data_IF_994824339136
#
_entry.id   IF_994824339136
#
_cell.length_a   1.000
_cell.length_b   1.000
_cell.length_c   1.000
_cell.angle_alpha   90.00
_cell.angle_beta   90.00
_cell.angle_gamma   90.00
#
_symmetry.space_group_name_H-M   'P 1'
#
loop_
_entity.id
_entity.type
_entity.pdbx_description
1 polymer ?
#
# COMPACT_ATOMS: atom_id res chain seq x y z
N UNK A 1 -72.06 -3.94 -8.99
CA UNK A 1 -70.80 -3.61 -9.09
C UNK A 1 -69.58 -2.52 -8.58
N UNK A 2 -69.69 -2.65 -7.37
CA UNK A 2 -69.09 -1.19 -6.75
C UNK A 2 -68.09 -1.51 -5.91
N UNK A 3 -67.41 -2.36 -6.21
CA UNK A 3 -66.55 -2.95 -4.61
C UNK A 3 -65.04 -3.10 -5.12
N UNK A 4 -64.57 -2.23 -6.16
CA UNK A 4 -62.97 -2.11 -6.25
C UNK A 4 -62.42 -0.58 -6.31
N UNK A 5 -63.24 0.21 -5.98
CA UNK A 5 -62.78 2.16 -6.12
C UNK A 5 -61.93 2.08 -4.65
N UNK A 6 -62.81 1.88 -3.78
CA UNK A 6 -62.72 1.96 -1.94
C UNK A 6 -60.63 1.67 -1.36
N UNK A 7 -61.15 0.16 -2.26
CA UNK A 7 -59.32 -0.42 -1.73
C UNK A 7 -58.15 0.43 -2.29
N UNK A 8 -58.33 1.19 -3.38
CA UNK A 8 -57.59 1.72 -4.37
C UNK A 8 -56.99 3.21 -3.25
N UNK A 9 -57.99 3.33 -2.77
CA UNK A 9 -57.63 4.77 -1.91
C UNK A 9 -57.16 4.81 -0.79
N UNK A 10 -56.82 3.66 0.33
CA UNK A 10 -56.47 3.22 1.71
C UNK A 10 -54.93 2.87 1.52
N UNK A 11 -54.34 2.49 0.20
CA UNK A 11 -52.68 2.07 -0.08
C UNK A 11 -52.04 3.29 0.03
N UNK A 12 -52.52 4.56 -0.31
CA UNK A 12 -52.05 6.02 -0.55
C UNK A 12 -52.16 6.99 1.22
N UNK A 13 -53.16 6.02 2.00
CA UNK A 13 -53.23 6.86 3.68
C UNK A 13 -52.12 6.61 4.56
N UNK A 14 -51.58 4.92 3.88
CA UNK A 14 -50.84 4.48 4.83
C UNK A 14 -49.14 5.26 4.14
N UNK A 15 -49.17 5.71 3.47
CA UNK A 15 -47.28 6.08 3.14
C UNK A 15 -47.71 7.61 3.79
N UNK A 16 -47.48 7.33 5.06
CA UNK A 16 -46.56 8.26 6.14
C UNK A 16 -45.24 7.74 5.61
N UNK A 17 -44.91 8.54 4.30
CA UNK A 17 -43.14 8.69 4.59
C UNK A 17 -43.01 9.46 6.09
N UNK A 18 -42.98 8.83 6.49
CA UNK A 18 -41.67 8.78 8.13
C UNK A 18 -40.99 9.68 6.92
N UNK A 19 -40.42 10.83 7.62
CA UNK A 19 -39.89 12.10 6.88
C UNK A 19 -38.68 11.00 7.44
N UNK A 20 -37.72 10.32 6.72
CA UNK A 20 -36.94 9.48 7.40
C UNK A 20 -35.73 10.81 7.60
N UNK A 21 -36.07 10.76 9.45
CA UNK A 21 -35.31 12.41 9.75
C UNK A 21 -33.74 12.72 8.62
N UNK A 22 -33.57 13.36 8.71
CA UNK A 22 -32.28 14.69 8.17
C UNK A 22 -31.50 14.63 9.65
N UNK A 23 -30.76 13.00 9.78
CA UNK A 23 -30.31 13.52 10.87
C UNK A 23 -29.11 13.72 11.35
N UNK A 24 -28.57 15.16 11.44
CA UNK A 24 -27.65 16.43 11.93
C UNK A 24 -26.35 15.37 11.92
N UNK A 25 -25.65 14.73 11.31
CA UNK A 25 -24.26 13.88 11.64
C UNK A 25 -23.89 14.90 11.88
N UNK A 26 -22.70 14.90 12.93
CA UNK A 26 -21.89 15.42 13.35
C UNK A 26 -20.64 15.83 12.47
N UNK A 27 -19.80 16.81 12.54
CA UNK A 27 -18.91 17.11 11.89
C UNK A 27 -17.80 15.58 11.86
N UNK A 28 -17.70 14.96 13.20
CA UNK A 28 -17.20 13.76 13.30
C UNK A 28 -17.26 12.58 12.61
N UNK A 29 -18.69 12.37 12.43
CA UNK A 29 -19.53 11.35 11.20
C UNK A 29 -19.69 11.38 10.13
N UNK A 30 -19.39 12.81 9.80
CA UNK A 30 -19.28 13.04 8.28
C UNK A 30 -17.57 12.10 7.61
N UNK A 31 -16.89 12.50 8.77
CA UNK A 31 -15.05 12.32 8.59
C UNK A 31 -14.55 10.83 8.56
N UNK A 32 -15.44 9.96 9.82
CA UNK A 32 -15.46 8.65 9.50
C UNK A 32 -16.98 7.92 9.03
N UNK A 33 -16.98 7.92 7.34
CA UNK A 33 -17.70 7.19 7.07
C UNK A 33 -17.20 5.96 6.43
N UNK A 34 -17.63 4.79 6.03
CA UNK A 34 -17.30 3.28 5.21
C UNK A 34 -16.27 3.89 3.69
N UNK A 35 -17.16 4.68 3.16
CA UNK A 35 -16.95 4.75 1.41
C UNK A 35 -15.71 5.77 1.68
N UNK A 36 -15.67 6.36 2.59
CA UNK A 36 -14.14 7.12 2.27
C UNK A 36 -12.53 6.08 2.86
N UNK A 37 -13.39 6.00 3.68
CA UNK A 37 -12.09 4.32 4.09
C UNK A 37 -12.01 3.39 2.60
N UNK A 38 -12.96 3.30 2.34
CA UNK A 38 -12.46 2.59 1.30
C UNK A 38 -12.03 3.20 -0.39
N UNK A 39 -12.22 4.06 -0.51
CA UNK A 39 -11.93 5.67 -1.11
C UNK A 39 -10.39 5.65 -0.83
N UNK A 40 -10.23 5.60 0.64
CA UNK A 40 -8.72 5.84 0.99
C UNK A 40 -7.77 4.85 0.47
N UNK A 41 -8.27 3.22 0.71
CA UNK A 41 -7.64 2.32 0.48
C UNK A 41 -7.67 1.46 -0.82
N UNK A 42 -8.33 2.34 -1.71
CA UNK A 42 -8.41 2.43 -3.33
C UNK A 42 -7.12 3.45 -3.95
N UNK A 43 -7.83 4.60 -3.44
CA UNK A 43 -6.12 5.13 -3.53
C UNK A 43 -4.67 5.08 -3.24
N UNK A 44 -4.21 4.53 -1.77
CA UNK A 44 -3.49 4.32 -1.24
C UNK A 44 -2.53 2.77 -2.26
N UNK A 45 -3.31 2.30 -2.43
CA UNK A 45 -3.04 0.74 -3.67
C UNK A 45 -2.55 1.67 -5.03
N UNK A 46 -3.63 2.61 -5.82
CA UNK A 46 -3.26 3.10 -7.24
C UNK A 46 -1.57 3.96 -6.58
N UNK A 47 -1.24 5.18 -5.48
CA UNK A 47 -0.40 5.58 -5.71
C UNK A 47 1.09 4.22 -4.95
N UNK A 48 0.69 3.22 -4.62
CA UNK A 48 1.60 2.35 -4.29
C UNK A 48 2.74 1.58 -5.48
N UNK A 49 1.66 1.19 -6.56
CA UNK A 49 1.88 1.00 -7.63
C UNK A 49 2.50 2.33 -9.18
N UNK A 50 1.46 3.13 -8.94
CA UNK A 50 2.59 4.13 -9.81
C UNK A 50 3.92 4.69 -8.99
N UNK A 51 4.14 4.38 -7.72
CA UNK A 51 5.91 4.12 -7.14
C UNK A 51 6.67 3.50 -7.74
N UNK A 52 6.21 2.12 -7.14
CA UNK A 52 6.89 0.92 -8.01
C UNK A 52 7.25 1.19 -9.23
N UNK A 53 5.84 1.03 -10.51
CA UNK A 53 6.61 1.91 -11.50
C UNK A 53 7.44 2.96 -11.89
N UNK A 54 7.45 3.80 -11.19
CA UNK A 54 8.65 4.91 -10.98
C UNK A 54 10.03 4.32 -11.01
N UNK A 55 10.67 3.55 -10.10
CA UNK A 55 11.31 2.95 -9.87
C UNK A 55 11.92 1.91 -10.32
N UNK A 56 10.64 1.13 -10.99
CA UNK A 56 11.05 0.17 -12.46
C UNK A 56 11.45 0.57 -13.44
N UNK A 57 10.89 1.71 -13.72
CA UNK A 57 11.02 2.87 -15.18
C UNK A 57 12.45 3.08 -15.42
N UNK A 58 13.23 4.25 -13.64
CA UNK A 58 14.16 4.94 -13.25
C UNK A 58 15.00 3.83 -12.77
N UNK A 59 15.45 2.45 -12.63
CA UNK A 59 15.94 1.47 -12.59
C UNK A 59 17.56 1.61 -13.30
N UNK A 60 17.77 1.56 -14.34
CA UNK A 60 18.84 1.77 -14.89
C UNK A 60 19.70 3.01 -15.16
N UNK A 61 18.46 4.27 -14.90
CA UNK A 61 19.58 5.78 -14.18
C UNK A 61 19.77 6.23 -13.51
N UNK A 62 19.28 5.67 -12.59
CA UNK A 62 19.56 5.40 -11.01
C UNK A 62 21.28 4.59 -10.97
N UNK A 63 20.98 3.92 -11.56
CA UNK A 63 22.62 2.61 -11.10
C UNK A 63 23.16 3.57 -11.64
N UNK A 64 23.17 3.81 -13.28
CA UNK A 64 24.60 4.94 -13.71
C UNK A 64 24.61 5.96 -12.86
N UNK A 65 23.75 6.52 -12.33
CA UNK A 65 24.10 7.39 -11.34
C UNK A 65 24.61 7.80 -10.43
N UNK A 66 24.07 6.37 -9.26
CA UNK A 66 25.11 6.23 -8.08
C UNK A 66 25.87 5.09 -8.44
N UNK A 67 26.37 4.96 -9.44
CA UNK A 67 27.76 4.42 -9.58
C UNK A 67 27.64 2.74 -9.70
N UNK A 68 26.57 2.42 -8.87
CA UNK A 68 26.30 0.84 -8.74
C UNK A 68 26.72 -0.09 -9.62
N UNK A 69 27.44 -0.83 -9.82
CA UNK A 69 27.89 -2.07 -10.71
C UNK A 69 26.71 -3.07 -10.98
N UNK A 70 25.51 -3.23 -10.25
CA UNK A 70 24.30 -4.33 -10.39
C UNK A 70 24.03 -4.29 -11.40
N UNK A 71 23.81 -5.56 -12.11
CA UNK A 71 22.65 -5.38 -13.37
C UNK A 71 21.43 -4.99 -13.27
N UNK A 72 20.81 -4.36 -13.92
CA UNK A 72 19.22 -3.57 -13.78
C UNK A 72 18.66 -4.59 -13.67
N UNK A 73 18.04 -5.88 -14.21
CA UNK A 73 17.19 -7.16 -13.84
C UNK A 73 17.61 -7.72 -12.64
N UNK A 74 18.48 -7.10 -12.03
CA UNK A 74 18.70 -7.55 -10.69
C UNK A 74 17.77 -6.60 -9.81
N UNK A 75 18.09 -5.64 -10.34
CA UNK A 75 17.86 -4.66 -8.99
C UNK A 75 16.53 -4.32 -8.97
N UNK A 76 15.93 -4.51 -10.06
CA UNK A 76 14.48 -4.46 -10.31
C UNK A 76 13.64 -5.68 -9.93
N UNK A 77 14.15 -6.69 -9.85
CA UNK A 77 14.18 -8.20 -8.47
C UNK A 77 13.77 -7.95 -7.15
N UNK A 78 15.34 -7.00 -6.76
CA UNK A 78 15.07 -6.41 -5.77
C UNK A 78 14.51 -5.55 -5.21
N UNK A 79 13.58 -4.12 -5.90
CA UNK A 79 12.45 -3.69 -5.64
C UNK A 79 10.88 -4.48 -5.25
N UNK A 80 11.36 -5.56 -6.20
CA UNK A 80 9.82 -6.40 -6.51
C UNK A 80 9.80 -6.59 -5.24
N UNK A 81 10.70 -7.74 -4.33
CA UNK A 81 10.76 -8.17 -3.25
C UNK A 81 10.65 -7.27 -1.84
N UNK A 82 11.37 -6.21 -2.21
CA UNK A 82 10.64 -4.89 -1.16
C UNK A 82 9.66 -4.33 -0.65
N UNK A 83 8.92 -4.70 -2.07
CA UNK A 83 7.58 -4.26 -1.83
C UNK A 83 6.68 -5.02 -2.31
N UNK A 84 7.03 -6.37 -1.83
CA UNK A 84 6.77 -7.32 -1.82
C UNK A 84 6.72 -7.98 0.08
N UNK A 85 7.64 -7.43 0.72
CA UNK A 85 7.73 -7.58 2.16
C UNK A 85 6.70 -6.80 2.67
N UNK A 86 5.80 -5.89 1.87
CA UNK A 86 5.25 -5.08 2.60
C UNK A 86 4.10 -5.28 2.38
N UNK A 87 3.69 -6.67 1.57
CA UNK A 87 2.30 -6.84 0.85
C UNK A 87 1.34 -7.35 2.11
N UNK A 88 1.43 -7.69 3.22
CA UNK A 88 0.52 -8.43 4.06
C UNK A 88 -0.06 -6.80 5.22
N UNK A 89 0.19 -5.84 5.13
CA UNK A 89 -0.01 -5.03 5.45
C UNK A 89 -1.48 -4.31 5.24
N UNK A 90 -2.79 -4.01 5.97
CA UNK A 90 -4.08 -4.15 6.13
C UNK A 90 -4.09 -2.59 6.48
N UNK A 91 -3.97 -2.12 7.22
CA UNK A 91 -3.76 -0.53 7.75
C UNK A 91 -3.16 0.43 6.86
N UNK A 92 -4.39 1.02 6.05
CA UNK A 92 -4.20 2.26 5.03
C UNK A 92 -3.20 3.31 5.55
N UNK A 93 -2.78 3.50 6.65
CA UNK A 93 -2.17 4.81 7.00
C UNK A 93 -0.28 4.34 7.41
N UNK A 94 -0.48 3.12 7.49
CA UNK A 94 0.95 2.02 7.52
C UNK A 94 1.26 2.57 6.17
N UNK A 95 0.32 1.85 5.05
CA UNK A 95 0.87 2.06 3.83
C UNK A 95 0.65 3.40 3.10
N UNK A 96 -0.10 4.59 3.91
CA UNK A 96 0.78 6.06 3.49
C UNK A 96 1.66 6.26 3.97
N UNK A 97 2.32 5.87 5.21
CA UNK A 97 3.72 6.14 5.85
C UNK A 97 5.02 5.51 5.08
N UNK A 98 4.69 4.32 4.55
CA UNK A 98 5.63 3.23 4.29
C UNK A 98 5.54 4.10 2.68
N UNK A 99 4.24 4.70 2.38
CA UNK A 99 4.81 5.33 0.52
C UNK A 99 5.38 6.25 0.74
N UNK A 100 5.20 7.12 1.90
CA UNK A 100 5.93 8.56 1.96
C UNK A 100 7.95 8.27 1.74
N UNK A 101 7.71 7.33 2.92
CA UNK A 101 9.44 6.58 3.11
C UNK A 101 9.61 6.56 1.88
N UNK A 102 9.44 5.56 1.24
CA UNK A 102 9.53 5.11 -0.58
C UNK A 102 9.76 6.24 -1.49
N UNK A 103 9.14 7.11 -1.27
CA UNK A 103 8.84 8.83 -2.08
C UNK A 103 10.52 8.90 -2.12
N UNK A 104 10.51 9.57 -0.53
CA UNK A 104 12.41 10.04 -0.10
C UNK A 104 13.09 9.37 -0.54
N UNK A 105 13.24 8.15 -0.20
CA UNK A 105 14.51 7.27 -0.96
C UNK A 105 14.11 7.42 -2.49
N UNK A 106 13.54 7.56 -2.88
CA UNK A 106 13.19 7.23 -4.48
C UNK A 106 13.36 8.86 -5.09
N UNK A 107 13.60 9.74 -3.99
CA UNK A 107 14.19 11.07 -4.80
C UNK A 107 15.62 10.89 -4.23
N UNK A 108 16.08 10.34 -3.36
CA UNK A 108 17.32 10.50 -3.35
C UNK A 108 18.50 10.17 -4.22
N UNK A 109 17.43 8.44 -4.77
CA UNK A 109 18.15 7.85 -5.60
C UNK A 109 18.24 8.49 -7.32
N UNK A 110 17.15 9.45 -7.54
CA UNK A 110 16.92 9.51 -8.41
C UNK A 110 18.02 11.16 -8.74
N UNK A 111 18.16 11.82 -7.45
CA UNK A 111 19.31 12.94 -7.67
C UNK A 111 20.23 12.82 -7.33
N UNK A 112 20.52 11.50 -7.11
CA UNK A 112 21.86 10.76 -6.62
C UNK A 112 22.58 11.40 -5.11
N UNK A 113 22.21 11.48 -4.27
CA UNK A 113 22.59 11.82 -2.71
C UNK A 113 22.67 10.71 -2.23
N UNK A 114 21.86 9.29 -2.69
CA UNK A 114 22.08 8.00 -2.13
C UNK A 114 24.07 7.38 -2.42
N UNK A 115 24.30 6.67 -1.31
CA UNK A 115 25.24 5.97 -1.64
C UNK A 115 25.48 5.08 -2.21
N UNK A 116 26.40 4.08 -2.49
CA UNK A 116 26.85 2.51 -3.38
C UNK A 116 26.12 1.87 -2.18
N UNK A 117 26.82 1.93 -1.09
CA UNK A 117 26.61 1.24 -0.24
C UNK A 117 24.99 0.98 0.96
N UNK A 118 24.33 2.00 0.95
CA UNK A 118 22.90 2.51 0.98
C UNK A 118 22.35 1.81 -0.09
N UNK A 119 22.78 1.83 -1.66
CA UNK A 119 21.88 1.48 -2.63
C UNK A 119 21.96 -0.42 -2.39
N UNK A 120 22.88 -1.06 -2.04
CA UNK A 120 23.34 -2.37 -1.59
C UNK A 120 22.98 -2.93 -0.48
N UNK A 121 22.34 -2.45 0.50
CA UNK A 121 22.18 -2.92 1.62
C UNK A 121 20.51 -3.33 1.71
N UNK A 122 19.37 -3.39 0.69
CA UNK A 122 18.82 -4.28 0.52
C UNK A 122 19.05 -5.75 -0.44
N UNK A 123 20.28 -5.43 -1.08
CA UNK A 123 20.66 -6.54 -1.33
C UNK A 123 21.72 -7.51 -0.58
N UNK A 124 21.81 -7.15 0.27
CA UNK A 124 22.32 -8.09 1.60
C UNK A 124 21.76 -9.78 1.49
N UNK A 125 20.57 -9.30 1.28
CA UNK A 125 19.57 -10.29 1.66
C UNK A 125 20.14 -11.44 0.50
N UNK A 126 20.05 -11.24 -0.64
CA UNK A 126 20.22 -11.95 -2.43
C UNK A 126 21.25 -12.05 -2.62
N UNK A 127 22.85 -11.26 -1.91
CA UNK A 127 23.89 -11.75 -2.29
C UNK A 127 24.90 -11.73 -1.27
N UNK A 128 24.56 -11.92 -0.09
CA UNK A 128 24.89 -12.67 1.21
C UNK A 128 24.41 -14.10 1.07
N UNK A 129 24.91 -15.27 0.21
CA UNK A 129 24.87 -16.29 -0.21
C UNK A 129 25.30 -17.25 1.35
N UNK A 130 25.60 -16.69 2.54
CA UNK A 130 25.49 -17.75 3.59
C UNK A 130 24.50 -17.85 3.96
N UNK A 131 23.89 -19.27 4.03
CA UNK A 131 22.59 -19.87 4.59
C UNK A 131 23.05 -19.33 6.08
N UNK A 132 21.51 -18.59 6.17
CA UNK A 132 21.22 -18.40 7.64
C UNK A 132 21.25 -19.29 7.72
N UNK A 133 21.68 -19.79 8.88
CA UNK A 133 21.32 -20.60 10.41
C UNK A 133 19.93 -21.11 10.57
N UNK A 134 19.50 -21.85 9.93
CA UNK A 134 17.83 -22.35 9.63
C UNK A 134 17.19 -23.55 10.95
N UNK A 135 18.42 -24.23 11.17
CA UNK A 135 18.33 -25.11 12.32
C UNK A 135 18.62 -24.68 13.27
N UNK A 136 18.34 -25.03 14.62
CA UNK A 136 19.02 -25.12 15.68
C UNK A 136 20.62 -25.60 16.15
N UNK A 137 20.79 -26.61 15.39
CA UNK A 137 21.97 -26.81 14.73
C UNK A 137 22.91 -26.33 14.92
N UNK A 138 22.40 -25.52 13.62
CA UNK A 138 23.52 -24.60 12.92
C UNK A 138 23.93 -23.07 13.48
N UNK A 139 22.34 -22.66 14.44
CA UNK A 139 22.66 -21.61 15.16
C UNK A 139 23.61 -21.70 15.90
N UNK A 140 23.81 -22.93 16.92
CA UNK A 140 24.07 -23.14 17.96
C UNK A 140 26.01 -23.28 17.77
N UNK A 141 26.00 -23.98 16.20
CA UNK A 141 27.32 -24.04 16.18
C UNK A 141 27.94 -22.55 15.73
N UNK A 142 27.06 -21.63 15.29
CA UNK A 142 27.56 -20.31 14.93
C UNK A 142 27.34 -19.46 16.44
N UNK A 143 27.07 -20.08 17.35
CA UNK A 143 27.21 -19.33 18.52
C UNK A 143 26.31 -17.88 18.39
N UNK A 144 25.08 -17.94 17.83
CA UNK A 144 24.43 -16.99 17.62
C UNK A 144 22.91 -17.35 18.52
N UNK A 145 23.10 -17.07 19.33
CA UNK A 145 21.37 -17.24 20.36
C UNK A 145 21.00 -16.03 20.95
#
# INVERSE_FOLDING_TARGET
MLTRAVVRNQAVRNSGASVEGYVKQTPSEKLNTQARADYARANSRLRVLTLYKAFYRAAPEILVLNKSSIPSNVYRQVIKNEFAKNSNISDTRAIELLLGKGQMDFQELVVGFSQESQMHRPFDEILQNDPKATDFVSKFLTSKF
#
